data_IF_859213234722
#
_entry.id   IF_859213234722
#
_cell.length_a   1.000
_cell.length_b   1.000
_cell.length_c   1.000
_cell.angle_alpha   90.00
_cell.angle_beta   90.00
_cell.angle_gamma   90.00
#
_symmetry.space_group_name_H-M   'P 1'
#
loop_
_entity.id
_entity.type
_entity.pdbx_description
1 polymer ?
#
# COMPACT_ATOMS: atom_id res chain seq x y z
N UNK A 1 0.01 -0.30 -15.32
CA UNK A 1 -1.29 -0.57 -15.33
C UNK A 1 -1.75 -0.38 -16.73
N UNK A 2 -2.65 -1.51 -17.02
CA UNK A 2 -3.18 -0.80 -18.04
C UNK A 2 -4.85 -1.08 -17.90
N UNK A 3 -5.16 0.20 -17.48
CA UNK A 3 -7.09 0.16 -17.14
C UNK A 3 -7.21 1.26 -15.90
N UNK A 4 -8.13 1.87 -15.41
CA UNK A 4 -8.33 3.11 -14.44
C UNK A 4 -8.86 2.29 -13.03
N UNK A 5 -8.41 2.65 -11.86
CA UNK A 5 -9.18 2.31 -10.89
C UNK A 5 -9.69 3.30 -10.20
N UNK A 6 -11.19 2.34 -10.45
CA UNK A 6 -12.18 3.40 -10.18
C UNK A 6 -12.84 3.76 -9.11
N UNK A 7 -12.09 3.43 -7.49
CA UNK A 7 -11.81 3.09 -6.45
C UNK A 7 -11.14 4.04 -5.57
N UNK A 8 -10.13 4.66 -6.84
CA UNK A 8 -8.99 4.99 -6.23
C UNK A 8 -9.31 6.58 -4.83
N UNK A 9 -10.31 7.54 -4.96
CA UNK A 9 -10.67 8.07 -3.87
C UNK A 9 -10.47 7.42 -2.32
N UNK A 10 -11.41 6.49 -2.42
CA UNK A 10 -12.14 5.82 -1.38
C UNK A 10 -10.43 4.74 -1.01
N UNK A 11 -9.66 4.66 -2.04
CA UNK A 11 -8.24 3.82 -1.56
C UNK A 11 -7.11 4.73 -0.89
N UNK A 12 -7.11 5.87 -1.40
CA UNK A 12 -6.35 7.01 -0.90
C UNK A 12 -6.39 7.57 0.65
N UNK A 13 -7.68 7.93 0.61
CA UNK A 13 -8.58 8.15 2.10
C UNK A 13 -8.35 6.66 3.27
N UNK A 14 -8.29 5.57 2.67
CA UNK A 14 -8.26 4.43 3.47
C UNK A 14 -6.52 4.37 3.78
N UNK A 15 -5.52 4.28 2.91
CA UNK A 15 -4.40 4.76 2.97
C UNK A 15 -3.81 5.59 4.03
N UNK A 16 -3.85 7.14 3.72
CA UNK A 16 -3.95 7.89 4.75
C UNK A 16 -4.67 8.15 6.16
N UNK A 17 -5.36 6.72 6.34
CA UNK A 17 -5.88 6.80 7.46
C UNK A 17 -4.94 6.16 8.40
N UNK A 18 -4.58 4.95 7.62
CA UNK A 18 -3.19 4.03 7.97
C UNK A 18 -2.06 4.70 8.43
N UNK A 19 -1.52 5.39 7.77
CA UNK A 19 -0.67 6.80 8.27
C UNK A 19 0.28 6.60 9.62
N UNK A 20 -1.16 6.94 10.42
CA UNK A 20 -1.47 6.84 12.14
C UNK A 20 -1.59 5.96 12.54
N UNK A 21 -1.21 4.67 12.35
CA UNK A 21 -1.95 3.02 12.52
C UNK A 21 -0.71 3.05 13.84
N UNK A 22 -0.88 2.55 14.81
CA UNK A 22 -0.01 1.73 15.63
C UNK A 22 0.43 0.57 15.06
N UNK A 23 1.71 0.70 14.70
CA UNK A 23 2.31 0.00 13.67
C UNK A 23 3.76 -1.34 14.55
N UNK A 24 3.78 -2.15 14.78
CA UNK A 24 4.34 -3.27 15.08
C UNK A 24 5.11 -3.57 14.10
N UNK A 25 6.14 -4.25 13.53
CA UNK A 25 6.95 -4.95 12.65
C UNK A 25 8.22 -4.55 12.37
N UNK A 26 8.47 -4.70 11.03
CA UNK A 26 9.86 -4.14 10.60
C UNK A 26 10.22 -2.58 10.51
N UNK A 27 8.99 -1.79 10.34
CA UNK A 27 9.39 -0.45 10.40
C UNK A 27 9.11 0.19 11.83
N UNK A 28 8.78 -0.57 12.57
CA UNK A 28 8.15 0.22 14.25
C UNK A 28 8.69 1.44 14.13
N UNK A 29 9.27 1.65 14.78
CA UNK A 29 9.33 3.74 15.44
C UNK A 29 9.72 4.68 13.87
N UNK A 30 10.21 3.78 12.88
CA UNK A 30 10.59 4.67 11.44
C UNK A 30 9.43 4.62 10.41
N UNK A 31 7.99 4.10 11.00
CA UNK A 31 7.15 3.81 10.12
C UNK A 31 6.46 5.58 9.77
N UNK A 32 7.01 6.46 10.71
CA UNK A 32 6.23 7.89 10.20
C UNK A 32 7.11 8.42 9.20
N UNK A 33 8.75 7.83 8.90
CA UNK A 33 9.47 8.28 7.73
C UNK A 33 9.04 8.04 6.60
N UNK A 34 7.44 6.92 6.69
CA UNK A 34 7.08 6.37 5.37
C UNK A 34 6.18 7.49 4.42
N UNK A 35 5.77 8.43 5.64
CA UNK A 35 4.79 9.55 5.05
C UNK A 35 5.12 10.29 4.04
N UNK A 36 3.69 10.65 3.17
CA UNK A 36 2.59 10.35 3.18
C UNK A 36 3.15 8.87 2.29
N UNK A 37 2.39 7.45 2.53
CA UNK A 37 2.36 6.94 2.04
C UNK A 37 2.23 6.82 0.50
N UNK A 38 0.97 7.27 0.51
CA UNK A 38 0.92 7.79 -1.40
C UNK A 38 0.74 8.85 -1.56
N UNK A 39 1.97 9.47 -2.15
CA UNK A 39 2.33 10.66 -2.92
C UNK A 39 1.11 11.12 -3.21
N UNK A 40 0.88 12.59 -3.31
CA UNK A 40 0.21 13.40 -3.62
C UNK A 40 -0.27 13.75 -4.97
N UNK A 41 -1.01 14.05 -5.92
CA UNK A 41 -0.88 14.52 -7.65
C UNK A 41 -0.30 13.54 -8.40
N UNK A 42 -0.36 12.22 -7.85
CA UNK A 42 -0.05 11.15 -8.23
C UNK A 42 -1.10 10.29 -9.20
N UNK A 43 -0.69 9.61 -10.55
CA UNK A 43 -1.57 8.84 -11.33
C UNK A 43 -2.19 7.39 -10.13
N UNK A 44 -3.26 7.45 -10.67
CA UNK A 44 -4.30 5.77 -9.49
C UNK A 44 -3.09 4.80 -9.80
N UNK A 45 -2.06 4.87 -10.65
CA UNK A 45 -1.10 3.21 -11.11
C UNK A 45 -0.09 3.47 -9.93
N UNK A 46 0.43 5.04 -9.63
CA UNK A 46 1.54 5.08 -8.84
C UNK A 46 0.67 4.95 -7.63
N UNK A 47 -0.49 5.28 -7.50
CA UNK A 47 -0.69 4.89 -5.64
C UNK A 47 -1.20 3.74 -5.67
N UNK A 48 -1.27 2.85 -6.37
CA UNK A 48 -1.73 1.67 -6.61
C UNK A 48 0.08 1.03 -6.09
N UNK A 49 1.32 1.06 -7.04
CA UNK A 49 2.96 0.99 -6.85
C UNK A 49 3.24 1.09 -4.96
N UNK A 50 2.88 2.50 -4.90
CA UNK A 50 3.22 2.87 -3.42
C UNK A 50 2.36 1.80 -2.32
N UNK A 51 1.31 1.66 -2.26
CA UNK A 51 0.86 0.40 -1.19
C UNK A 51 1.20 -0.71 -1.55
N UNK A 52 0.98 -0.80 -2.91
CA UNK A 52 1.95 -2.46 -3.45
C UNK A 52 3.40 -2.89 -3.06
N UNK A 53 4.24 -2.00 -3.05
CA UNK A 53 5.54 -1.57 -2.62
C UNK A 53 5.91 -1.48 -0.67
N UNK A 54 4.84 -0.70 -0.34
CA UNK A 54 4.62 -1.12 0.97
C UNK A 54 4.36 -2.25 2.04
N UNK A 55 3.20 -2.83 1.10
CA UNK A 55 2.60 -4.77 1.32
C UNK A 55 3.93 -5.50 0.99
N UNK A 56 4.81 -5.76 -0.06
CA UNK A 56 5.90 -6.26 -0.41
C UNK A 56 6.92 -6.48 0.47
N UNK A 57 6.98 -5.08 0.70
CA UNK A 57 8.28 -4.41 1.92
C UNK A 57 8.19 -5.48 3.34
N UNK A 58 6.72 -5.07 3.86
CA UNK A 58 6.39 -5.44 5.64
C UNK A 58 6.07 -6.62 5.45
N UNK A 59 6.02 -7.48 4.17
CA UNK A 59 5.44 -8.87 4.04
C UNK A 59 6.80 -10.06 4.95
N UNK A 60 6.19 -11.04 5.53
CA UNK A 60 7.55 -11.94 6.11
C UNK A 60 8.34 -12.50 5.17
N UNK A 61 9.42 -12.70 5.34
CA UNK A 61 10.25 -13.32 4.05
C UNK A 61 9.59 -14.90 3.34
N UNK A 62 8.96 -15.14 4.42
CA UNK A 62 8.42 -16.77 4.03
C UNK A 62 6.61 -16.32 2.90
N UNK A 63 6.37 -15.28 3.12
CA UNK A 63 5.27 -14.78 2.66
C UNK A 63 5.60 -13.16 1.25
N UNK A 64 7.17 -12.97 1.47
CA UNK A 64 7.31 -11.68 0.48
C UNK A 64 6.98 -12.15 -0.76
N UNK A 65 6.16 -11.95 -1.23
CA UNK A 65 5.66 -12.64 -2.99
C UNK A 65 4.82 -11.50 -3.84
N UNK A 66 5.27 -10.86 -5.17
CA UNK A 66 3.97 -10.08 -5.00
C UNK A 66 3.06 -10.03 -5.80
N UNK A 67 2.92 -11.63 -6.00
CA UNK A 67 1.55 -12.12 -6.11
C UNK A 67 0.48 -12.51 -5.10
N UNK A 68 0.95 -12.76 -3.73
CA UNK A 68 0.31 -12.32 -2.32
C UNK A 68 -0.07 -11.13 -2.07
N UNK A 69 0.96 -9.90 -2.10
CA UNK A 69 0.65 -8.48 -2.36
C UNK A 69 -0.71 -8.50 -3.32
N UNK A 70 -0.70 -8.22 -4.33
CA UNK A 70 -1.71 -8.69 -5.33
C UNK A 70 -2.98 -8.90 -4.81
N UNK A 71 -2.95 -10.21 -4.43
CA UNK A 71 -4.41 -10.63 -4.13
C UNK A 71 -5.12 -9.88 -2.92
N UNK A 72 -3.69 -9.61 -2.15
CA UNK A 72 -4.47 -8.39 -0.94
C UNK A 72 -5.44 -7.19 -1.35
N UNK A 73 -4.59 -6.60 -2.74
CA UNK A 73 -5.45 -5.76 -3.20
C UNK A 73 -6.24 -6.08 -4.21
N UNK A 74 -6.43 -6.62 -5.03
CA UNK A 74 -6.95 -6.94 -5.81
C UNK A 74 -7.52 -8.56 -5.65
N UNK A 75 -8.71 -8.82 -4.24
CA UNK A 75 -9.35 -10.35 -4.24
C UNK A 75 -10.07 -10.41 -5.44
N UNK A 76 -9.82 -12.05 -5.65
CA UNK A 76 -11.20 -12.25 -6.65
C UNK A 76 -12.05 -12.62 -5.75
N UNK A 77 -13.77 -12.36 -6.77
CA UNK A 77 -14.86 -12.13 -6.28
C UNK A 77 -14.92 -13.40 -5.75
#
# INVERSE_FOLDING_TARGET
>A
HNGEINTIRGNRNFMRAREFSDISGKWAERYKDLRPIIQPDMSDSASFDNAFQLLVADLPPAKRSGIVAASMMMPVA
#
